data_IF_102221219565
#
_entry.id   IF_102221219565
#
_cell.length_a   1.000
_cell.length_b   1.000
_cell.length_c   1.000
_cell.angle_alpha   90.00
_cell.angle_beta   90.00
_cell.angle_gamma   90.00
#
_symmetry.space_group_name_H-M   'P 1'
#
loop_
_entity.id
_entity.type
_entity.pdbx_description
1 polymer ?
#
# COMPACT_ATOMS: atom_id res chain seq x y z
N UNK A 1 -3.80 20.84 20.59
CA UNK A 1 -4.67 19.04 21.20
C UNK A 1 -4.16 18.38 20.08
N UNK A 2 -3.88 17.09 20.45
CA UNK A 2 -3.27 15.89 19.99
C UNK A 2 -4.44 15.01 19.22
N UNK A 3 -4.80 15.60 18.14
CA UNK A 3 -6.02 14.10 17.60
C UNK A 3 -5.75 13.01 17.77
N UNK A 4 -6.61 12.30 18.61
CA UNK A 4 -6.69 10.58 19.07
C UNK A 4 -7.68 10.30 17.83
N UNK A 5 -7.07 9.01 17.60
CA UNK A 5 -7.49 7.93 16.14
C UNK A 5 -7.80 6.84 16.86
N UNK A 6 -8.24 6.32 16.07
CA UNK A 6 -9.70 5.33 16.99
C UNK A 6 -9.88 4.23 15.56
N UNK A 7 -9.93 2.86 16.12
CA UNK A 7 -10.52 1.55 14.91
C UNK A 7 -11.56 1.54 15.94
N UNK A 8 -13.13 1.95 14.99
CA UNK A 8 -14.52 1.42 15.12
C UNK A 8 -14.53 0.51 14.71
N UNK A 9 -14.73 -0.44 13.53
CA UNK A 9 -15.30 -1.67 13.18
C UNK A 9 -14.08 -2.01 12.39
N UNK A 10 -13.96 -3.52 12.08
CA UNK A 10 -13.00 -4.05 11.54
C UNK A 10 -13.79 -5.33 10.31
N UNK A 11 -14.18 -5.58 9.41
CA UNK A 11 -14.41 -7.09 8.51
C UNK A 11 -13.05 -7.25 7.43
N UNK A 12 -13.29 -8.59 6.88
CA UNK A 12 -12.44 -9.04 5.99
C UNK A 12 -12.86 -10.14 5.34
N UNK A 13 -13.25 -10.46 4.34
CA UNK A 13 -13.73 -11.49 3.54
C UNK A 13 -13.04 -12.84 3.92
N UNK A 14 -13.78 -13.99 3.57
CA UNK A 14 -12.21 -15.55 3.67
C UNK A 14 -11.82 -15.17 2.65
N UNK A 15 -10.67 -15.68 3.40
CA UNK A 15 -9.48 -15.94 1.93
C UNK A 15 -9.74 -17.29 1.28
N UNK A 16 -9.86 -16.87 0.04
CA UNK A 16 -9.68 -18.01 -0.77
C UNK A 16 -8.15 -18.41 -1.45
N UNK A 17 -7.92 -20.12 -1.82
CA UNK A 17 -7.04 -20.32 -2.28
C UNK A 17 -6.87 -19.78 -4.01
N UNK A 18 -5.62 -20.40 -4.34
CA UNK A 18 -5.43 -19.33 -5.87
C UNK A 18 -6.49 -20.58 -6.65
N UNK A 19 -7.02 -19.89 -7.51
CA UNK A 19 -7.96 -20.54 -8.43
C UNK A 19 -8.78 -21.40 -7.89
N UNK A 20 -9.26 -20.97 -6.26
CA UNK A 20 -10.44 -21.35 -5.52
C UNK A 20 -11.83 -20.68 -5.83
N UNK A 21 -12.18 -20.85 -4.88
CA UNK A 21 -13.81 -20.17 -4.56
C UNK A 21 -13.88 -18.45 -4.98
N UNK A 22 -12.96 -17.75 -4.49
CA UNK A 22 -13.20 -16.18 -4.79
C UNK A 22 -12.62 -16.00 -6.09
N UNK A 23 -12.23 -16.71 -6.98
CA UNK A 23 -10.97 -16.58 -8.26
C UNK A 23 -11.60 -15.23 -9.56
N UNK A 24 -13.06 -15.86 -9.02
CA UNK A 24 -14.30 -15.01 -10.17
C UNK A 24 -14.61 -13.27 -9.69
N UNK A 25 -13.91 -13.17 -8.56
CA UNK A 25 -14.31 -11.75 -8.24
C UNK A 25 -12.85 -11.13 -7.95
N UNK A 26 -12.79 -9.99 -8.41
CA UNK A 26 -11.66 -9.16 -8.64
C UNK A 26 -11.27 -8.32 -7.06
N UNK A 27 -9.91 -7.79 -7.10
CA UNK A 27 -9.73 -7.20 -5.82
C UNK A 27 -10.53 -6.02 -5.74
N UNK A 28 -11.52 -5.07 -6.60
CA UNK A 28 -12.59 -3.99 -6.44
C UNK A 28 -13.42 -4.58 -5.83
N UNK A 29 -14.23 -5.69 -6.22
CA UNK A 29 -15.08 -6.33 -5.31
C UNK A 29 -14.67 -6.81 -4.07
N UNK A 30 -13.85 -7.51 -3.49
CA UNK A 30 -13.99 -7.85 -2.22
C UNK A 30 -13.44 -7.11 -1.39
N UNK A 31 -12.52 -5.75 -1.46
CA UNK A 31 -12.58 -4.79 -0.85
C UNK A 31 -13.63 -4.30 -0.67
N UNK A 32 -14.75 -4.02 -1.86
CA UNK A 32 -15.81 -3.30 -1.45
C UNK A 32 -16.79 -4.18 -0.56
N UNK A 33 -16.30 -5.60 -0.52
CA UNK A 33 -17.20 -6.44 -0.01
C UNK A 33 -17.00 -6.52 1.50
N UNK A 34 -15.59 -5.94 2.04
CA UNK A 34 -15.17 -5.82 3.41
C UNK A 34 -15.51 -4.12 3.87
N UNK A 35 -15.27 -3.52 2.79
CA UNK A 35 -15.96 -1.93 3.71
C UNK A 35 -17.21 -1.85 3.62
N UNK A 36 -17.78 -2.66 2.82
CA UNK A 36 -19.57 -2.57 3.03
C UNK A 36 -19.43 -3.16 4.93
N UNK A 37 -19.48 -4.54 4.53
CA UNK A 37 -19.07 -5.09 5.80
C UNK A 37 -19.30 -4.50 7.03
N UNK A 38 -17.65 -3.49 6.95
CA UNK A 38 -17.43 -3.09 8.10
C UNK A 38 -18.15 -1.82 8.62
N UNK A 39 -18.98 -1.15 7.79
CA UNK A 39 -19.54 -0.02 7.53
C UNK A 39 -21.06 -0.93 8.31
N UNK A 40 -21.26 -1.46 8.03
CA UNK A 40 -22.60 -2.33 8.36
C UNK A 40 -22.61 -2.35 9.77
N UNK A 41 -21.36 -2.68 10.47
CA UNK A 41 -21.24 -2.51 12.00
C UNK A 41 -21.06 -0.56 12.75
N UNK A 42 -21.42 -0.63 11.60
CA UNK A 42 -21.26 1.30 12.52
C UNK A 42 -23.09 1.77 13.21
N UNK A 43 -23.04 2.42 14.14
CA UNK A 43 -24.82 2.66 14.43
C UNK A 43 -25.63 3.50 13.24
N UNK A 44 -26.37 3.28 13.21
CA UNK A 44 -27.37 3.48 11.78
C UNK A 44 -27.00 5.52 12.21
N UNK A 45 -26.73 5.71 12.88
CA UNK A 45 -26.60 7.56 12.62
C UNK A 45 -25.56 7.50 12.05
N UNK A 46 -24.42 7.02 12.87
CA UNK A 46 -22.98 6.77 12.08
C UNK A 46 -22.75 6.18 10.94
N UNK A 47 -23.59 5.75 10.17
CA UNK A 47 -23.97 4.98 8.66
C UNK A 47 -24.20 5.75 7.70
N UNK A 48 -25.64 6.72 7.90
CA UNK A 48 -26.09 7.84 7.82
C UNK A 48 -25.43 8.84 6.97
N UNK A 49 -24.75 9.47 8.55
CA UNK A 49 -23.79 10.65 8.34
C UNK A 49 -22.53 10.25 7.39
N UNK A 50 -21.94 9.16 6.73
CA UNK A 50 -21.33 8.74 6.05
C UNK A 50 -21.35 8.46 4.46
N UNK A 51 -22.67 8.10 4.35
CA UNK A 51 -23.50 7.71 3.45
C UNK A 51 -24.20 9.23 2.81
N UNK A 52 -24.46 10.21 3.16
CA UNK A 52 -25.39 11.59 3.18
C UNK A 52 -24.37 12.64 3.25
N UNK A 53 -23.00 12.64 4.13
CA UNK A 53 -22.61 13.97 4.43
C UNK A 53 -21.92 14.23 2.96
N UNK A 54 -22.36 15.55 2.92
CA UNK A 54 -21.32 16.59 1.50
C UNK A 54 -20.12 17.23 2.36
N UNK A 55 -19.61 16.46 3.12
CA UNK A 55 -18.60 17.29 4.39
C UNK A 55 -17.38 16.00 3.28
N UNK A 56 -16.41 16.82 2.90
CA UNK A 56 -14.89 16.72 1.98
C UNK A 56 -13.85 16.55 3.01
N UNK A 57 -14.25 16.04 4.71
CA UNK A 57 -13.34 15.47 5.50
C UNK A 57 -13.48 14.13 5.62
N UNK A 58 -13.72 13.63 4.88
CA UNK A 58 -13.59 11.94 4.48
C UNK A 58 -12.51 11.11 3.53
N UNK A 59 -11.93 10.13 3.59
CA UNK A 59 -11.43 9.77 2.69
C UNK A 59 -11.31 8.07 2.05
N UNK A 60 -11.08 7.56 1.36
CA UNK A 60 -11.22 6.17 1.84
C UNK A 60 -9.53 5.95 1.10
N UNK A 61 -9.46 4.97 1.58
CA UNK A 61 -7.43 4.59 1.39
C UNK A 61 -7.35 3.34 1.28
N UNK A 62 -7.10 2.67 0.24
CA UNK A 62 -6.68 1.00 0.03
C UNK A 62 -5.69 0.18 -0.74
N UNK A 63 -4.95 -0.62 -0.11
CA UNK A 63 -3.92 -1.56 -0.04
C UNK A 63 -3.92 -2.36 -1.28
N UNK A 64 -3.46 -2.21 -2.41
CA UNK A 64 -3.39 -2.83 -3.27
C UNK A 64 -1.57 -3.28 -3.81
N UNK A 65 -1.42 -4.38 -3.93
CA UNK A 65 0.30 -4.21 -4.98
C UNK A 65 0.00 -4.86 -6.53
N UNK A 66 -0.80 -5.87 -6.63
CA UNK A 66 -1.04 -6.02 -8.00
C UNK A 66 -2.44 -5.87 -8.36
N UNK A 67 -1.69 -5.10 -9.56
CA UNK A 67 -3.34 -4.26 -10.51
C UNK A 67 -3.75 -5.79 -10.80
N UNK A 68 -4.60 -6.64 -11.12
CA UNK A 68 -4.83 -8.09 -11.51
C UNK A 68 -6.04 -7.55 -12.05
N UNK A 69 -7.58 -6.60 -12.35
CA UNK A 69 -8.36 -6.53 -13.10
C UNK A 69 -8.16 -4.96 -13.93
N UNK A 70 -8.42 -5.36 -15.01
CA UNK A 70 -9.23 -3.68 -16.16
C UNK A 70 -9.41 -2.45 -15.59
N UNK A 71 -10.19 -2.35 -13.92
CA UNK A 71 -10.58 -1.82 -13.33
C UNK A 71 -9.69 -1.37 -11.94
N UNK A 72 -8.41 -2.00 -12.23
CA UNK A 72 -7.90 -2.05 -10.57
C UNK A 72 -6.94 -0.72 -10.81
N UNK A 73 -6.69 0.02 -11.36
CA UNK A 73 -6.49 1.88 -11.33
C UNK A 73 -6.86 2.54 -10.44
N UNK A 74 -8.60 1.92 -10.36
CA UNK A 74 -9.18 2.91 -9.86
C UNK A 74 -10.00 2.06 -8.63
N UNK A 75 -9.31 1.11 -8.11
CA UNK A 75 -9.44 0.28 -7.11
C UNK A 75 -10.48 0.74 -5.53
N UNK A 76 -9.27 2.09 -4.60
CA UNK A 76 -9.81 2.39 -3.58
C UNK A 76 -11.24 3.31 -3.91
N UNK A 77 -11.25 3.75 -4.99
CA UNK A 77 -12.76 4.45 -5.58
C UNK A 77 -13.87 3.68 -5.81
N UNK A 78 -13.45 2.59 -6.19
CA UNK A 78 -14.33 1.52 -6.54
C UNK A 78 -15.02 1.06 -5.01
N UNK A 79 -14.04 0.55 -4.07
CA UNK A 79 -14.21 0.25 -3.09
C UNK A 79 -15.28 0.56 -2.40
N UNK A 80 -14.73 2.17 -2.54
CA UNK A 80 -15.57 3.15 -1.94
C UNK A 80 -17.05 3.07 -1.93
N UNK A 81 -17.67 3.20 -3.26
CA UNK A 81 -18.57 3.35 -4.34
C UNK A 81 -18.90 2.17 -3.88
N UNK A 82 -18.73 0.61 -4.03
CA UNK A 82 -19.56 0.00 -3.51
C UNK A 82 -20.30 0.09 -1.78
N UNK A 83 -18.77 0.27 -1.42
CA UNK A 83 -19.03 0.66 0.03
C UNK A 83 -20.22 1.59 0.53
N UNK A 84 -20.99 2.27 -0.74
CA UNK A 84 -21.96 2.86 -0.33
C UNK A 84 -21.73 4.56 -0.34
N UNK A 85 -20.48 4.93 -0.04
CA UNK A 85 -20.05 6.44 0.30
C UNK A 85 -20.18 7.36 -0.95
N UNK A 86 -20.10 8.70 -0.59
CA UNK A 86 -20.85 9.49 -1.89
C UNK A 86 -19.89 9.22 -2.55
N UNK A 87 -20.00 9.88 -3.86
CA UNK A 87 -19.21 10.44 -5.00
C UNK A 87 -18.20 11.22 -4.90
N UNK A 88 -18.52 12.44 -4.02
CA UNK A 88 -17.95 13.35 -3.45
C UNK A 88 -16.23 12.78 -2.29
N UNK A 89 -16.50 12.00 -2.24
CA UNK A 89 -15.58 11.16 -1.35
C UNK A 89 -14.40 11.07 -2.03
N UNK A 90 -13.33 11.29 -1.72
CA UNK A 90 -12.14 11.30 -2.39
C UNK A 90 -11.53 9.90 -1.91
N UNK A 91 -10.33 8.95 -3.06
CA UNK A 91 -9.67 7.99 -3.09
C UNK A 91 -8.75 7.46 -3.04
N UNK A 92 -7.85 6.88 -2.94
CA UNK A 92 -6.54 6.59 -3.60
C UNK A 92 -5.86 5.44 -2.64
N UNK A 93 -5.22 4.92 -3.97
CA UNK A 93 -4.72 3.66 -4.18
C UNK A 93 -3.10 3.34 -3.18
N UNK A 94 -2.94 2.59 -2.31
CA UNK A 94 -1.24 2.87 -1.87
C UNK A 94 -0.82 1.09 -2.26
N UNK A 95 0.54 1.20 -2.75
CA UNK A 95 1.77 0.00 -2.84
C UNK A 95 2.38 0.13 -1.85
N UNK A 96 2.80 -1.04 -0.93
CA UNK A 96 4.04 -1.09 -0.32
C UNK A 96 3.73 -2.69 -0.20
N UNK A 97 3.85 -2.99 -1.16
CA UNK A 97 3.60 -4.58 -1.15
C UNK A 97 3.03 -5.52 0.11
N UNK A 98 3.60 -6.51 0.66
CA UNK A 98 2.54 -7.39 1.47
C UNK A 98 2.20 -6.21 2.87
N UNK A 99 2.73 -4.98 2.63
CA UNK A 99 2.34 -4.05 4.17
C UNK A 99 1.13 -3.15 3.38
N UNK A 100 0.95 -3.37 2.40
CA UNK A 100 -0.35 -1.90 2.39
C UNK A 100 -1.40 -1.92 2.94
N UNK A 101 -1.81 -3.12 3.15
CA UNK A 101 -3.01 -2.79 4.02
C UNK A 101 -2.99 -2.00 5.32
N UNK A 102 -1.54 -2.69 5.95
CA UNK A 102 -1.40 -1.57 7.35
C UNK A 102 -0.67 -0.23 7.17
N UNK A 103 -0.31 0.40 5.66
CA UNK A 103 -0.02 1.10 5.27
C UNK A 103 -0.88 2.16 5.26
N UNK A 104 -2.33 1.46 4.82
CA UNK A 104 -3.27 2.63 4.99
C UNK A 104 -3.84 2.83 5.93
N UNK A 105 -3.62 2.76 7.23
CA UNK A 105 -4.26 2.95 8.48
C UNK A 105 -2.88 3.80 8.84
N UNK A 106 -1.59 3.64 8.69
CA UNK A 106 -0.96 4.89 9.04
C UNK A 106 -1.31 5.79 8.18
N UNK A 107 -1.47 5.95 6.79
CA UNK A 107 -1.85 7.37 6.34
C UNK A 107 -2.96 7.97 7.06
N UNK A 108 -3.97 7.31 7.08
CA UNK A 108 -5.40 7.55 7.87
C UNK A 108 -4.91 8.68 8.86
N UNK A 109 -4.30 7.72 10.11
CA UNK A 109 -3.60 8.61 10.83
C UNK A 109 -3.11 9.45 10.90
N UNK A 110 -2.50 10.16 9.99
CA UNK A 110 -1.58 10.82 9.32
C UNK A 110 -2.71 12.28 8.80
N UNK A 111 -3.38 12.02 7.64
CA UNK A 111 -4.61 12.58 7.29
C UNK A 111 -4.75 13.00 8.79
N UNK A 112 -5.96 12.26 9.70
CA UNK A 112 -6.54 12.71 10.61
C UNK A 112 -5.39 13.96 12.07
N UNK A 113 -4.13 13.47 11.85
CA UNK A 113 -3.52 14.37 12.61
C UNK A 113 -3.41 15.76 12.24
N UNK A 114 -3.20 15.76 10.78
CA UNK A 114 -3.05 17.16 10.03
C UNK A 114 -4.47 17.96 9.88
N UNK A 115 -5.76 17.15 10.04
CA UNK A 115 -6.80 17.64 10.08
C UNK A 115 -6.97 17.88 8.80
N UNK A 116 -6.85 16.93 7.96
CA UNK A 116 -7.48 17.06 6.54
C UNK A 116 -8.76 15.86 6.64
N UNK A 117 -8.59 15.21 7.11
CA UNK A 117 -9.79 14.27 7.63
C UNK A 117 -10.06 13.51 8.42
N UNK A 118 -11.55 14.00 9.18
CA UNK A 118 -12.00 13.15 10.47
C UNK A 118 -12.70 11.66 10.16
N UNK A 119 -12.06 11.09 9.48
CA UNK A 119 -12.86 9.96 8.96
C UNK A 119 -11.84 9.15 8.01
N UNK A 120 -11.70 7.75 7.54
CA UNK A 120 -11.20 6.84 6.43
C UNK A 120 -11.90 5.50 6.78
N UNK A 121 -11.83 5.17 5.81
CA UNK A 121 -12.01 3.81 5.23
C UNK A 121 -11.11 3.21 5.10
N UNK A 122 -10.48 2.41 5.58
CA UNK A 122 -8.63 2.18 5.81
C UNK A 122 -8.91 0.33 5.24
N UNK A 123 -7.84 -0.05 4.22
CA UNK A 123 -8.00 -1.43 4.20
C UNK A 123 -6.96 -2.11 3.29
N UNK A 124 -6.82 -3.67 2.40
CA UNK A 124 -6.35 -3.68 1.63
C UNK A 124 -6.96 -4.60 0.80
N UNK A 125 -7.33 -5.03 -0.14
CA UNK A 125 -7.46 -5.90 -1.19
C UNK A 125 -6.18 -6.57 -2.55
N UNK A 126 -6.96 -7.70 -2.54
CA UNK A 126 -5.72 -8.27 -3.56
C UNK A 126 -6.69 -9.35 -4.36
N UNK A 127 -6.63 -9.72 -5.19
CA UNK A 127 -7.01 -10.96 -6.16
C UNK A 127 -5.56 -11.76 -7.08
N UNK A 128 -4.68 -12.26 -6.59
CA UNK A 128 -3.59 -12.72 -6.84
C UNK A 128 -4.33 -14.33 -7.81
N UNK A 129 -5.52 -14.68 -8.37
CA UNK A 129 -5.69 -15.82 -9.37
C UNK A 129 -6.36 -14.69 -10.15
N UNK A 130 -6.31 -13.30 -10.38
CA UNK A 130 -6.61 -12.94 -11.87
C UNK A 130 -5.44 -12.09 -12.07
N UNK A 131 -4.52 -12.14 -12.00
CA UNK A 131 -3.02 -12.14 -12.13
C UNK A 131 -2.80 -12.28 -13.48
N UNK A 132 -2.78 -11.47 -14.27
CA UNK A 132 -2.52 -11.43 -16.13
C UNK A 132 -1.27 -11.85 -16.42
N UNK A 133 -1.35 -12.58 -17.20
CA UNK A 133 -0.39 -12.90 -18.52
C UNK A 133 0.30 -11.63 -19.26
N UNK A 134 1.28 -11.28 -19.51
CA UNK A 134 1.94 -9.79 -20.23
C UNK A 134 2.51 -10.02 -21.18
N UNK A 135 2.24 -9.79 -22.31
CA UNK A 135 2.90 -9.91 -23.30
C UNK A 135 3.88 -8.03 -23.87
N UNK A 136 5.30 -7.89 -23.34
CA UNK A 136 5.94 -6.92 -23.06
C UNK A 136 6.69 -6.63 -24.51
N UNK A 137 7.00 -5.31 -24.72
CA UNK A 137 7.60 -4.80 -26.02
C UNK A 137 6.46 -4.79 -27.42
N UNK A 138 5.32 -5.22 -27.38
CA UNK A 138 4.91 -5.54 -28.65
C UNK A 138 4.04 -4.46 -29.33
N UNK A 139 3.73 -3.07 -28.72
CA UNK A 139 3.05 -2.01 -28.52
C UNK A 139 3.03 -1.00 -29.88
N UNK A 140 4.48 -1.67 -30.74
CA UNK A 140 4.80 -0.86 -31.62
C UNK A 140 5.70 -2.13 -32.51
N UNK A 141 4.97 -3.25 -32.79
CA UNK A 141 5.29 -4.51 -33.61
C UNK A 141 6.34 -5.34 -32.73
N UNK A 142 6.94 -6.45 -33.61
CA UNK A 142 7.88 -7.33 -33.01
C UNK A 142 8.80 -7.65 -34.21
N UNK A 143 9.89 -8.23 -33.51
CA UNK A 143 10.38 -8.68 -34.41
C UNK A 143 11.03 -9.71 -34.92
N UNK A 144 11.35 -10.21 -35.74
CA UNK A 144 11.06 -12.10 -36.39
C UNK A 144 12.17 -12.71 -35.22
N UNK A 145 11.32 -13.59 -34.41
CA UNK A 145 11.80 -14.77 -33.36
C UNK A 145 11.03 -15.24 -32.10
N UNK A 146 10.79 -16.37 -31.92
CA UNK A 146 10.19 -16.14 -30.13
C UNK A 146 10.53 -15.84 -29.44
N UNK A 147 11.96 -15.25 -29.22
CA UNK A 147 12.50 -14.88 -28.19
C UNK A 147 11.61 -12.99 -28.02
N UNK A 148 10.99 -12.42 -28.63
CA UNK A 148 10.58 -11.11 -28.96
C UNK A 148 8.97 -11.36 -28.76
N UNK A 149 8.87 -12.60 -28.56
CA UNK A 149 6.91 -12.99 -27.65
C UNK A 149 7.04 -13.80 -26.59
N UNK A 150 7.93 -13.29 -25.86
CA UNK A 150 7.53 -13.71 -24.59
C UNK A 150 6.06 -13.49 -23.53
N UNK A 151 5.40 -14.36 -23.03
CA UNK A 151 4.44 -14.18 -22.48
C UNK A 151 4.15 -14.48 -20.58
N UNK A 152 4.59 -13.33 -19.90
CA UNK A 152 5.56 -12.72 -18.54
C UNK A 152 4.25 -13.39 -17.55
N UNK A 153 4.60 -14.59 -16.92
CA UNK A 153 3.23 -14.47 -15.56
C UNK A 153 3.50 -13.06 -14.56
N UNK A 154 3.01 -11.97 -14.77
CA UNK A 154 2.92 -11.10 -13.99
C UNK A 154 2.60 -11.24 -12.21
N UNK A 155 2.30 -12.35 -12.01
CA UNK A 155 2.51 -12.42 -10.84
C UNK A 155 3.75 -13.50 -9.87
N UNK A 156 4.00 -14.29 -10.83
CA UNK A 156 5.49 -15.09 -10.48
C UNK A 156 6.48 -13.76 -10.56
N UNK A 157 6.32 -12.84 -11.67
CA UNK A 157 7.38 -11.43 -11.73
C UNK A 157 7.40 -10.52 -11.21
N UNK A 158 5.88 -10.66 -9.98
CA UNK A 158 6.09 -9.83 -9.06
C UNK A 158 6.33 -10.68 -7.51
N UNK A 159 6.86 -11.71 -7.44
CA UNK A 159 7.11 -12.16 -6.66
C UNK A 159 8.75 -12.62 -6.41
N UNK A 160 9.10 -11.75 -7.15
CA UNK A 160 10.65 -11.98 -7.66
C UNK A 160 11.29 -10.80 -7.46
N UNK A 161 12.35 -10.28 -6.78
CA UNK A 161 13.13 -8.67 -6.84
C UNK A 161 13.83 -8.87 -7.35
N UNK A 162 14.18 -7.79 -8.53
CA UNK A 162 15.02 -7.78 -9.60
C UNK A 162 15.98 -7.00 -9.23
N UNK A 163 16.17 -6.13 -7.92
CA UNK A 163 17.39 -5.11 -7.84
C UNK A 163 17.80 -5.12 -6.39
N UNK A 164 18.94 -4.98 -6.16
CA UNK A 164 20.25 -5.03 -7.25
C UNK A 164 20.88 -6.62 -8.09
N UNK A 165 20.00 -7.52 -7.10
CA UNK A 165 20.19 -8.83 -7.50
C UNK A 165 18.97 -9.80 -7.69
N UNK A 166 18.35 -10.42 -8.79
CA UNK A 166 17.54 -10.66 -9.37
C UNK A 166 17.44 -12.12 -8.00
N UNK A 167 16.28 -11.62 -7.02
CA UNK A 167 16.16 -13.22 -6.01
C UNK A 167 14.51 -12.74 -5.90
N UNK A 168 14.02 -14.04 -5.90
CA UNK A 168 12.67 -14.57 -5.42
C UNK A 168 12.69 -14.41 -4.00
N UNK A 169 11.35 -14.33 -3.70
CA UNK A 169 11.05 -13.93 -2.54
C UNK A 169 11.07 -15.42 -1.26
N UNK A 170 10.94 -16.26 -1.72
CA UNK A 170 11.34 -17.83 -1.15
C UNK A 170 13.08 -17.44 -1.19
N UNK A 171 13.69 -17.36 -1.81
CA UNK A 171 15.43 -17.33 -1.46
C UNK A 171 15.87 -16.42 -0.40
N UNK A 172 15.00 -15.11 -0.61
CA UNK A 172 15.45 -13.99 0.76
C UNK A 172 14.66 -14.73 1.88
N UNK A 173 13.79 -16.25 2.14
CA UNK A 173 13.73 -16.95 3.60
C UNK A 173 15.10 -17.82 3.58
N UNK A 174 15.32 -18.62 2.50
CA UNK A 174 16.55 -19.33 2.62
C UNK A 174 17.91 -18.45 3.02
N UNK A 175 18.19 -17.21 2.35
CA UNK A 175 19.20 -16.41 3.00
C UNK A 175 18.93 -16.46 4.53
N UNK A 176 18.20 -15.99 5.28
CA UNK A 176 17.27 -15.47 6.88
C UNK A 176 17.54 -16.59 7.41
N UNK A 177 17.03 -18.25 6.66
CA UNK A 177 17.47 -19.46 7.72
C UNK A 177 18.93 -19.66 7.71
N UNK A 178 19.75 -19.41 6.35
CA UNK A 178 21.14 -19.71 6.79
C UNK A 178 21.78 -18.85 7.63
N UNK A 179 21.40 -17.31 7.71
CA UNK A 179 21.87 -16.31 8.69
C UNK A 179 21.55 -16.48 10.16
N UNK A 180 20.40 -17.06 10.42
CA UNK A 180 20.19 -16.75 11.58
C UNK A 180 20.05 -18.95 12.16
N UNK A 181 20.65 -19.51 11.47
CA UNK A 181 20.43 -20.90 11.41
C UNK A 181 19.11 -21.93 12.07
N UNK A 182 18.53 -21.28 11.00
CA UNK A 182 16.57 -22.14 10.75
C UNK A 182 16.81 -23.40 10.54
N UNK A 183 16.36 -24.13 11.23
CA UNK A 183 16.31 -25.63 10.30
C UNK A 183 15.18 -25.62 9.76
N UNK A 184 14.87 -26.72 8.78
CA UNK A 184 13.80 -27.44 8.46
C UNK A 184 13.01 -27.44 9.34
N UNK A 185 13.39 -28.43 10.31
CA UNK A 185 12.79 -28.66 11.50
C UNK A 185 11.83 -27.22 11.95
N UNK A 186 12.45 -26.45 12.34
CA UNK A 186 11.88 -25.36 12.95
C UNK A 186 10.86 -25.22 12.11
N UNK A 187 11.33 -24.99 10.61
CA UNK A 187 10.24 -23.80 9.74
C UNK A 187 8.95 -25.03 9.96
N UNK A 188 9.13 -26.46 9.76
CA UNK A 188 8.03 -27.02 9.50
C UNK A 188 7.31 -27.53 11.26
N UNK A 189 7.71 -27.60 12.14
CA UNK A 189 7.54 -27.38 13.72
C UNK A 189 6.75 -26.09 13.44
N UNK A 190 7.07 -24.99 12.84
CA UNK A 190 6.61 -23.83 12.53
C UNK A 190 5.04 -23.52 12.01
N UNK A 191 5.07 -24.28 10.96
CA UNK A 191 3.85 -24.27 10.10
C UNK A 191 3.20 -25.53 10.61
N UNK A 192 3.24 -26.65 11.22
CA UNK A 192 2.22 -27.63 11.97
C UNK A 192 1.44 -26.73 12.80
N UNK A 193 2.02 -25.53 13.89
CA UNK A 193 1.62 -25.03 14.61
C UNK A 193 0.65 -24.28 14.15
N UNK A 194 1.18 -23.29 12.64
CA UNK A 194 0.24 -22.27 12.45
C UNK A 194 -1.39 -22.88 11.71
N UNK A 195 -0.84 -24.56 11.31
CA UNK A 195 -2.24 -24.77 11.04
C UNK A 195 -3.29 -25.46 12.13
N UNK A 196 -2.34 -25.69 13.61
CA UNK A 196 -3.36 -26.18 14.46
C UNK A 196 -3.69 -25.32 14.95
N UNK A 197 -3.37 -23.82 15.24
CA UNK A 197 -3.54 -22.96 16.04
C UNK A 197 -5.08 -22.31 14.69
N UNK A 198 -4.54 -22.49 13.65
CA UNK A 198 -5.91 -21.50 12.58
C UNK A 198 -7.52 -23.01 13.21
N UNK A 199 -6.95 -24.06 13.29
CA UNK A 199 -8.43 -24.96 13.46
C UNK A 199 -8.84 -24.88 14.38
N UNK A 200 -7.47 -24.82 15.51
CA UNK A 200 -8.47 -24.47 16.95
C UNK A 200 -9.31 -23.00 16.95
N UNK A 201 -8.91 -22.06 16.47
CA UNK A 201 -9.30 -20.97 16.49
C UNK A 201 -10.71 -20.93 15.57
N UNK A 202 -10.77 -21.24 14.37
CA UNK A 202 -11.91 -21.61 13.33
C UNK A 202 -12.88 -22.83 14.13
N UNK A 203 -12.64 -23.73 14.83
CA UNK A 203 -13.51 -24.61 15.58
C UNK A 203 -13.85 -23.50 16.99
N UNK A 204 -13.33 -22.72 17.61
CA UNK A 204 -13.76 -22.17 18.54
C UNK A 204 -14.62 -20.85 18.16
N UNK A 205 -14.68 -20.19 16.91
CA UNK A 205 -15.52 -19.12 16.22
C UNK A 205 -14.72 -17.96 16.70
N UNK A 206 -13.56 -18.23 16.35
CA UNK A 206 -12.68 -16.80 17.29
C UNK A 206 -13.13 -16.14 15.41
N UNK A 207 -13.03 -16.11 14.11
CA UNK A 207 -13.43 -15.64 13.03
C UNK A 207 -14.88 -15.02 13.24
N UNK A 208 -15.51 -15.21 13.46
CA UNK A 208 -16.99 -15.14 13.56
C UNK A 208 -17.45 -13.71 13.36
N UNK A 209 -16.89 -12.88 14.32
CA UNK A 209 -16.35 -11.56 14.31
C UNK A 209 -15.88 -10.65 13.22
N UNK A 210 -14.94 -10.95 12.47
CA UNK A 210 -13.97 -10.67 11.54
C UNK A 210 -14.64 -10.98 9.84
N UNK A 211 -15.25 -11.88 9.94
CA UNK A 211 -15.53 -12.70 8.44
C UNK A 211 -16.75 -11.78 8.03
N UNK A 212 -16.77 -11.25 7.06
CA UNK A 212 -18.01 -11.02 6.35
C UNK A 212 -18.01 -11.93 4.82
N UNK A 213 -19.37 -12.89 5.15
CA UNK A 213 -19.80 -13.49 4.53
C UNK A 213 -19.50 -13.13 2.72
N UNK A 214 -19.27 -13.89 1.81
CA UNK A 214 -18.99 -13.66 0.26
C UNK A 214 -19.79 -14.35 -0.42
N UNK A 215 -20.71 -14.16 -0.86
CA UNK A 215 -21.70 -14.89 -2.26
C UNK A 215 -21.13 -15.22 -3.56
N UNK A 216 -20.85 -16.17 -4.15
CA UNK A 216 -20.08 -16.50 -5.16
C UNK A 216 -21.18 -17.66 -5.76
N UNK A 217 -20.93 -17.14 -7.08
CA UNK A 217 -22.11 -18.09 -8.07
C UNK A 217 -21.41 -19.59 -8.83
N UNK A 218 -21.84 -20.72 -8.28
CA UNK A 218 -21.53 -21.61 -8.56
C UNK A 218 -22.40 -22.53 -9.71
N UNK A 219 -22.15 -22.12 -10.86
CA UNK A 219 -23.19 -22.46 -11.87
C UNK A 219 -23.61 -21.83 -12.15
N UNK A 220 -25.15 -22.28 -11.49
CA UNK A 220 -26.77 -21.89 -11.25
C UNK A 220 -27.18 -21.77 -9.86
N UNK A 221 -26.20 -21.77 -8.85
CA UNK A 221 -26.13 -21.83 -7.62
C UNK A 221 -25.53 -20.66 -6.92
N UNK A 222 -26.16 -20.18 -5.61
CA UNK A 222 -25.64 -19.13 -5.23
C UNK A 222 -24.56 -19.63 -4.03
N UNK A 223 -23.39 -19.81 -3.26
CA UNK A 223 -22.66 -20.24 -2.44
C UNK A 223 -22.33 -19.41 -1.41
N UNK A 224 -22.37 -19.19 -0.36
CA UNK A 224 -22.23 -18.09 0.81
C UNK A 224 -20.70 -18.84 1.36
N UNK A 225 -19.19 -18.37 0.60
CA UNK A 225 -18.65 -18.65 1.35
C UNK A 225 -18.08 -17.81 2.52
N UNK A 226 -17.88 -18.78 3.89
CA UNK A 226 -17.30 -18.41 5.27
C UNK A 226 -16.13 -18.32 6.04
N UNK A 227 -15.18 -19.19 4.94
CA UNK A 227 -14.46 -20.04 5.85
C UNK A 227 -13.39 -19.57 5.18
N UNK A 228 -11.92 -19.59 5.25
CA UNK A 228 -11.02 -19.44 4.37
C UNK A 228 -10.61 -20.96 3.56
N UNK A 229 -10.36 -20.51 2.63
CA UNK A 229 -10.19 -22.01 1.56
C UNK A 229 -9.12 -22.38 2.04
N UNK A 230 -8.20 -22.05 2.15
CA UNK A 230 -6.63 -22.52 2.44
C UNK A 230 -5.69 -23.32 3.50
N UNK A 231 -6.26 -23.06 4.63
CA UNK A 231 -5.93 -24.11 5.74
C UNK A 231 -5.83 -25.53 5.40
N UNK A 232 -5.14 -26.17 6.18
CA UNK A 232 -5.15 -28.08 6.11
C UNK A 232 -4.94 -28.40 7.54
N UNK A 233 -6.07 -28.54 8.14
CA UNK A 233 -6.30 -28.78 9.44
C UNK A 233 -5.74 -30.31 9.68
N UNK A 234 -5.44 -31.00 9.01
CA UNK A 234 -5.07 -32.33 8.77
C UNK A 234 -3.22 -32.56 8.74
N UNK A 235 -2.95 -31.65 8.95
CA UNK A 235 -1.31 -31.67 8.33
C UNK A 235 -0.62 -31.86 9.69
N UNK A 236 0.34 -32.81 9.27
CA UNK A 236 1.20 -33.62 10.22
C UNK A 236 2.64 -33.58 9.66
N UNK A 237 3.31 -33.73 10.81
CA UNK A 237 5.01 -33.52 10.57
C UNK A 237 5.73 -34.75 9.78
N UNK A 238 5.24 -35.48 9.71
CA UNK A 238 5.75 -36.08 8.68
C UNK A 238 5.31 -36.17 7.32
N UNK A 239 4.18 -35.47 7.10
CA UNK A 239 3.36 -34.88 5.83
C UNK A 239 4.51 -33.51 5.80
N UNK A 240 4.55 -33.09 6.08
CA UNK A 240 5.31 -31.70 6.41
C UNK A 240 7.28 -32.01 5.57
N UNK A 241 7.57 -33.42 6.44
CA UNK A 241 9.20 -33.58 6.27
C UNK A 241 8.95 -34.31 4.94
N UNK A 242 8.13 -34.86 4.40
CA UNK A 242 8.12 -35.28 3.28
C UNK A 242 8.01 -34.64 2.17
N UNK A 243 7.66 -33.59 1.80
CA UNK A 243 7.70 -31.89 1.07
C UNK A 243 9.20 -31.93 0.71
N UNK A 244 9.38 -31.55 -0.85
CA UNK A 244 10.48 -31.16 -1.46
C UNK A 244 10.87 -29.57 -1.00
N UNK A 245 12.16 -29.34 -0.53
CA UNK A 245 12.21 -27.83 -0.71
C UNK A 245 12.75 -27.62 -2.39
N UNK A 246 11.58 -26.21 -2.43
CA UNK A 246 10.86 -26.24 -3.54
C UNK A 246 11.86 -24.59 -4.47
N UNK A 247 13.23 -23.91 -3.97
CA UNK A 247 13.65 -22.84 -4.60
C UNK A 247 14.95 -23.42 -4.49
N UNK A 248 15.82 -24.08 -3.36
CA UNK A 248 17.27 -24.30 -3.15
C UNK A 248 17.11 -25.29 -2.74
N UNK A 249 18.35 -26.42 -3.43
CA UNK A 249 18.53 -27.39 -3.01
C UNK A 249 19.08 -27.84 -1.65
N UNK A 250 18.67 -28.59 -1.35
CA UNK A 250 18.79 -28.73 0.58
C UNK A 250 18.07 -27.38 1.04
N UNK A 251 17.16 -27.15 0.41
CA UNK A 251 16.76 -25.60 1.19
C UNK A 251 15.86 -26.10 2.18
N UNK A 252 15.23 -24.81 3.06
CA UNK A 252 14.34 -24.65 4.33
C UNK A 252 12.89 -24.64 3.46
N UNK A 253 12.75 -24.13 2.55
CA UNK A 253 11.37 -23.34 2.16
C UNK A 253 11.03 -24.47 1.66
N UNK A 254 9.46 -25.34 1.91
CA UNK A 254 8.65 -26.09 1.12
C UNK A 254 7.42 -25.26 0.61
N UNK A 255 6.36 -25.82 0.45
CA UNK A 255 5.19 -25.63 0.31
C UNK A 255 4.08 -25.64 1.05
N UNK A 256 4.71 -26.45 2.00
CA UNK A 256 3.74 -27.13 4.08
C UNK A 256 4.45 -25.76 4.49
N UNK A 257 5.72 -24.93 4.23
CA UNK A 257 5.97 -23.39 5.56
C UNK A 257 6.20 -22.32 4.90
N UNK A 258 6.07 -22.61 3.58
CA UNK A 258 5.60 -21.33 3.38
C UNK A 258 4.39 -20.81 3.15
N UNK A 259 3.72 -19.42 3.09
CA UNK A 259 2.34 -18.80 2.76
C UNK A 259 1.90 -19.28 1.42
N UNK A 260 0.90 -19.71 0.96
CA UNK A 260 0.37 -20.26 -0.39
C UNK A 260 -0.04 -18.49 -1.06
N UNK A 261 -0.76 -18.74 -2.55
CA UNK A 261 -1.39 -17.68 -2.68
C UNK A 261 -2.73 -17.14 -2.91
N UNK A 262 -3.27 -16.24 -2.30
CA UNK A 262 -4.76 -16.32 -1.87
C UNK A 262 -5.33 -15.10 -2.38
N UNK A 263 -6.64 -15.26 -2.80
CA UNK A 263 -7.59 -13.58 -2.83
C UNK A 263 -8.14 -13.36 -1.40
N UNK A 264 -8.24 -11.80 -1.34
CA UNK A 264 -8.70 -11.79 0.34
C UNK A 264 -8.91 -10.26 -0.21
N UNK A 265 -10.14 -9.45 0.44
CA UNK A 265 -10.37 -8.38 1.01
C UNK A 265 -10.50 -7.85 2.30
N UNK A 266 -9.94 -7.33 2.96
CA UNK A 266 -10.16 -6.71 4.46
C UNK A 266 -10.17 -4.97 4.56
N UNK A 267 -11.05 -4.54 5.21
CA UNK A 267 -11.21 -3.51 5.81
C UNK A 267 -11.48 -2.97 6.98
N UNK A 268 -10.71 -2.51 7.70
CA UNK A 268 -10.50 -2.04 8.99
C UNK A 268 -10.92 -0.36 8.87
N UNK A 269 -12.37 -0.52 9.47
CA UNK A 269 -12.71 1.13 9.39
C UNK A 269 -12.54 2.00 10.64
N UNK A 270 -11.52 2.74 9.72
CA UNK A 270 -11.76 4.50 10.70
C UNK A 270 -10.73 4.12 11.65
N UNK A 271 -9.85 5.15 11.78
CA UNK A 271 -9.26 6.03 12.76
C UNK A 271 -10.74 7.13 12.58
N UNK A 272 -11.05 7.16 13.88
CA UNK A 272 -11.53 8.44 13.75
C UNK A 272 -11.25 9.17 14.78
N UNK A 273 -10.87 11.03 14.29
CA UNK A 273 -11.13 11.89 15.74
C UNK A 273 -11.69 12.00 16.13
N UNK A 274 -11.51 11.74 17.98
CA UNK A 274 -12.49 11.79 18.78
C UNK A 274 -13.26 13.22 19.20
N UNK A 275 -14.41 13.13 18.39
CA UNK A 275 -15.58 14.27 19.35
C UNK A 275 -15.83 13.18 20.17
N UNK A 276 -16.45 13.97 21.24
CA UNK A 276 -16.40 12.89 22.95
C UNK A 276 -17.86 11.88 22.42
N UNK A 277 -19.27 12.43 21.43
CA UNK A 277 -19.90 12.31 21.41
C UNK A 277 -20.42 10.54 20.72
N UNK A 278 -19.80 10.01 19.41
CA UNK A 278 -20.05 9.22 18.99
C UNK A 278 -19.63 7.72 19.07
N UNK A 279 -18.56 7.23 19.92
CA UNK A 279 -18.12 5.96 20.15
C UNK A 279 -18.13 5.27 21.63
N UNK A 280 -19.29 4.80 22.17
CA UNK A 280 -19.23 4.41 23.72
C UNK A 280 -18.62 3.25 23.86
N UNK A 281 -17.78 2.41 22.88
CA UNK A 281 -17.02 1.40 23.19
C UNK A 281 -15.85 1.54 21.94
N UNK A 282 -14.61 2.25 22.13
CA UNK A 282 -13.55 1.77 20.77
C UNK A 282 -13.05 0.18 20.88
N UNK A 283 -12.30 -0.01 20.00
CA UNK A 283 -12.67 -1.64 19.83
C UNK A 283 -10.64 -1.61 19.81
N UNK A 284 -10.15 -0.60 19.37
CA UNK A 284 -8.82 -0.23 19.72
C UNK A 284 -8.46 0.58 19.43
N UNK A 285 -7.54 0.92 20.40
CA UNK A 285 -6.22 2.73 20.21
C UNK A 285 -5.33 2.03 19.13
N UNK A 286 -5.09 2.71 18.30
CA UNK A 286 -3.31 2.41 17.24
C UNK A 286 -1.94 2.60 19.29
N UNK A 287 -1.33 1.88 18.96
CA UNK A 287 -0.26 1.66 19.60
C UNK A 287 0.58 3.59 19.62
N UNK A 288 1.31 3.69 20.18
CA UNK A 288 1.96 5.07 20.61
C UNK A 288 3.25 4.91 19.41
N UNK A 289 2.78 4.73 18.16
CA UNK A 289 4.22 4.85 17.27
C UNK A 289 4.10 3.39 16.45
N UNK A 290 3.78 3.77 15.40
CA UNK A 290 4.34 2.88 13.90
C UNK A 290 5.85 3.34 13.63
N UNK A 291 6.36 2.83 13.90
CA UNK A 291 7.64 3.47 13.13
C UNK A 291 8.02 2.59 11.92
N UNK A 292 8.53 2.82 10.80
CA UNK A 292 8.89 2.42 9.43
C UNK A 292 10.61 2.03 9.38
N UNK A 293 11.35 0.63 9.57
CA UNK A 293 12.40 0.78 9.48
C UNK A 293 12.58 0.24 7.90
N UNK A 294 14.00 0.52 7.50
CA UNK A 294 14.81 -0.52 6.24
C UNK A 294 15.39 -1.38 6.72
N UNK A 295 15.33 -2.18 6.02
CA UNK A 295 16.35 -3.61 5.53
C UNK A 295 16.69 -3.62 4.50
N UNK A 296 18.38 -4.14 4.43
CA UNK A 296 18.73 -4.28 3.36
C UNK A 296 18.11 -5.36 2.00
N UNK A 297 18.04 -5.42 1.05
CA UNK A 297 17.31 -6.39 -0.58
C UNK A 297 18.40 -7.18 -0.21
N UNK A 298 17.32 -8.27 -0.60
CA UNK A 298 17.66 -9.83 -0.12
C UNK A 298 17.41 -10.58 1.27
N UNK A 299 16.88 -9.73 2.59
CA UNK A 299 16.85 -10.10 3.78
C UNK A 299 14.91 -9.53 4.16
N UNK A 300 14.18 -9.30 3.19
CA UNK A 300 12.60 -8.76 3.39
C UNK A 300 12.33 -9.14 4.42
N UNK A 301 12.30 -10.63 4.87
CA UNK A 301 11.42 -10.88 6.17
C UNK A 301 11.70 -10.24 7.79
N UNK A 302 13.17 -10.26 8.06
CA UNK A 302 13.99 -9.66 9.13
C UNK A 302 13.15 -8.28 9.55
N UNK A 303 12.37 -7.64 8.36
CA UNK A 303 11.96 -6.05 9.10
C UNK A 303 11.40 -5.93 10.13
N UNK A 304 9.81 -7.16 10.76
CA UNK A 304 9.10 -7.12 11.63
C UNK A 304 10.29 -6.59 12.87
N UNK A 305 11.06 -7.48 13.08
CA UNK A 305 11.62 -7.32 14.33
C UNK A 305 12.13 -6.18 14.50
N UNK A 306 12.71 -5.37 13.35
CA UNK A 306 13.63 -3.58 13.78
C UNK A 306 11.81 -2.94 13.88
N UNK A 307 10.60 -3.30 13.62
CA UNK A 307 9.86 -2.88 13.49
C UNK A 307 9.17 -2.24 15.05
N UNK A 308 9.39 -3.61 15.69
CA UNK A 308 9.18 -3.10 17.12
C UNK A 308 10.08 -2.46 17.73
N UNK A 309 9.73 -1.67 18.78
CA UNK A 309 10.62 -0.41 19.79
C UNK A 309 10.97 -1.74 20.75
N UNK A 310 12.18 -2.53 20.80
CA UNK A 310 12.25 -2.99 22.27
C UNK A 310 12.01 -1.71 23.83
N UNK A 311 11.61 -2.86 24.45
CA UNK A 311 11.46 -1.96 25.78
C UNK A 311 12.11 -1.15 25.89
N UNK A 312 12.49 0.37 26.08
CA UNK A 312 13.11 1.57 26.88
C UNK A 312 14.25 0.81 27.57
N UNK A 313 15.33 0.47 27.38
CA UNK A 313 16.57 0.60 27.97
C UNK A 313 17.46 -1.14 27.36
N UNK A 314 17.02 -1.62 26.60
CA UNK A 314 18.14 -2.57 26.11
C UNK A 314 18.37 -2.28 24.45
N UNK A 315 19.71 -1.48 24.21
CA UNK A 315 20.54 -1.52 23.07
C UNK A 315 20.89 -2.51 22.89
N UNK A 316 20.77 -3.57 21.96
CA UNK A 316 21.46 -4.34 21.36
C UNK A 316 22.27 -4.31 20.33
N UNK A 317 24.33 -4.45 21.16
CA UNK A 317 25.02 -4.23 19.76
C UNK A 317 24.58 -4.60 18.82
N UNK A 318 25.12 -4.44 17.71
CA UNK A 318 25.51 -4.85 16.40
C UNK A 318 27.08 -5.40 15.96
N UNK A 319 27.08 -6.64 16.83
CA UNK A 319 28.49 -6.68 16.90
C UNK A 319 28.85 -7.50 15.49
N UNK A 320 29.33 -7.01 14.03
CA UNK A 320 29.94 -6.91 13.37
C UNK A 320 31.53 -7.11 13.07
N UNK A 321 32.13 -8.20 12.19
CA UNK A 321 33.72 -8.74 12.75
C UNK A 321 34.87 -7.61 12.85
N UNK A 322 34.11 -6.44 12.83
CA UNK A 322 35.68 -5.45 12.30
C UNK A 322 34.97 -4.30 13.43
N UNK A 323 36.05 -4.36 14.80
CA UNK A 323 35.29 -3.38 15.80
C UNK A 323 36.36 -1.81 15.19
N UNK A 324 35.27 -0.90 14.23
CA UNK A 324 35.73 0.35 14.59
C UNK A 324 34.60 1.19 14.71
N UNK A 325 34.38 1.77 15.82
CA UNK A 325 33.66 3.20 16.04
C UNK A 325 33.67 4.28 15.28
N UNK A 326 32.76 4.63 14.09
CA UNK A 326 31.89 5.95 13.83
C UNK A 326 30.93 6.31 14.32
N UNK A 327 30.99 7.21 14.83
CA UNK A 327 30.26 8.19 15.02
C UNK A 327 29.54 9.04 13.89
N UNK A 328 28.31 8.73 13.75
CA UNK A 328 27.59 9.17 12.07
C UNK A 328 26.60 10.57 12.51
N UNK A 329 27.63 11.58 12.42
CA UNK A 329 27.32 12.63 11.86
C UNK A 329 27.31 13.49 10.21
N UNK A 330 25.83 13.20 9.28
CA UNK A 330 26.17 13.58 8.52
C UNK A 330 26.64 12.72 7.08
N UNK A 331 26.15 12.19 6.31
CA UNK A 331 26.28 11.40 4.63
C UNK A 331 25.45 12.71 3.74
N UNK A 332 27.11 13.55 3.43
CA UNK A 332 26.67 13.90 2.17
C UNK A 332 27.36 12.87 0.99
N UNK A 333 27.15 13.18 0.18
CA UNK A 333 27.35 11.83 -1.17
C UNK A 333 28.72 11.70 -1.17
N UNK A 334 29.41 10.34 -1.78
CA UNK A 334 30.93 10.59 -2.45
C UNK A 334 30.84 10.82 -3.45
N UNK A 335 31.68 11.86 -4.03
CA UNK A 335 31.90 11.86 -5.55
C UNK A 335 33.53 11.16 -5.70
N UNK A 336 34.09 11.00 -6.19
CA UNK A 336 34.86 9.64 -7.51
C UNK A 336 36.07 10.52 -6.96
N UNK A 337 37.29 9.27 -6.27
CA UNK A 337 38.81 9.48 -6.09
C UNK A 337 39.43 9.71 -6.96
N UNK A 338 40.06 10.96 -7.07
CA UNK A 338 41.23 11.36 -7.86
C UNK A 338 42.23 11.19 -6.94
N UNK A 339 43.55 10.24 -7.19
CA UNK A 339 44.82 10.21 -6.75
C UNK A 339 45.79 11.27 -7.40
N UNK A 340 46.53 12.10 -6.86
CA UNK A 340 47.66 12.52 -7.77
C UNK A 340 48.44 13.01 -6.17
N UNK A 341 49.80 12.40 -6.17
CA UNK A 341 50.66 12.89 -4.88
C UNK A 341 51.97 13.87 -5.71
N UNK A 342 52.03 14.53 -5.28
CA UNK A 342 53.70 15.71 -5.23
C UNK A 342 54.17 16.04 -6.39
N UNK A 343 54.17 17.26 -6.34
CA UNK A 343 54.87 18.33 -7.37
C UNK A 343 54.67 19.80 -7.20
N UNK A 344 55.32 20.15 -6.03
CA UNK A 344 55.36 21.76 -5.38
C UNK A 344 55.41 23.06 -7.18
N UNK A 345 54.87 23.91 -7.22
CA UNK A 345 55.28 25.22 -7.28
C UNK A 345 53.76 26.34 -7.02
N UNK A 346 54.86 27.29 -6.48
CA UNK A 346 53.78 28.25 -5.84
C UNK A 346 53.57 29.89 -7.06
N UNK A 347 51.98 30.00 -6.02
CA UNK A 347 51.87 31.06 -7.08
C UNK A 347 50.19 31.59 -6.00
N UNK A 348 50.44 32.84 -5.96
CA UNK A 348 49.53 33.49 -5.02
C UNK A 348 48.52 33.97 -5.27
N UNK A 349 46.94 34.23 -4.46
CA UNK A 349 45.84 34.13 -4.39
C UNK A 349 44.81 35.47 -5.07
N UNK A 350 43.84 35.22 -6.12
CA UNK A 350 43.23 36.05 -6.74
C UNK A 350 41.35 35.83 -6.41
N UNK A 351 40.65 36.66 -5.70
CA UNK A 351 39.80 36.61 -5.05
C UNK A 351 38.61 36.22 -6.13
N UNK A 352 37.70 35.56 -5.93
CA UNK A 352 36.11 35.06 -6.03
C UNK A 352 35.07 35.97 -5.63
N UNK A 353 34.70 37.11 -6.27
CA UNK A 353 33.80 37.79 -5.93
C UNK A 353 32.44 37.79 -5.92
N UNK A 354 31.44 37.71 -5.58
CA UNK A 354 30.31 37.25 -5.85
C UNK A 354 29.66 38.60 -7.00
N UNK A 355 28.89 38.05 -7.70
CA UNK A 355 27.71 39.04 -8.06
C UNK A 355 26.56 38.52 -8.58
N UNK A 356 25.63 39.24 -8.21
CA UNK A 356 24.20 38.62 -8.37
C UNK A 356 23.86 38.79 -9.95
N UNK A 357 22.35 38.12 -10.32
CA UNK A 357 21.22 38.59 -11.44
C UNK A 357 21.02 40.18 -11.44
N UNK A 358 21.08 40.27 -12.69
CA UNK A 358 19.80 40.45 -12.93
C UNK A 358 18.83 40.07 -14.40
N UNK A 359 17.89 39.45 -14.76
CA UNK A 359 17.36 38.99 -15.98
C UNK A 359 16.67 40.12 -16.41
N UNK A 360 15.77 39.45 -17.58
CA UNK A 360 15.31 38.86 -18.82
C UNK A 360 15.05 39.64 -20.03
N UNK A 361 15.29 38.95 -21.36
CA UNK A 361 15.78 39.52 -22.16
C UNK A 361 14.82 38.57 -23.00
N UNK A 362 13.61 38.26 -23.88
CA UNK A 362 12.90 37.79 -24.63
C UNK A 362 13.94 37.79 -26.42
N UNK A 363 13.77 36.82 -26.53
CA UNK A 363 14.00 36.58 -28.23
C UNK A 363 13.62 35.16 -29.02
N UNK A 364 12.51 35.15 -29.63
CA UNK A 364 11.80 34.39 -30.63
C UNK A 364 13.20 34.09 -31.89
N UNK A 365 13.16 32.94 -32.15
CA UNK A 365 13.59 32.92 -33.74
C UNK A 365 12.85 31.70 -34.27
N UNK A 366 12.02 32.20 -34.90
CA UNK A 366 11.47 31.09 -35.96
C UNK A 366 12.16 31.45 -37.92
N UNK A 367 12.42 30.26 -38.37
CA UNK A 367 12.66 30.33 -40.13
C UNK A 367 12.04 28.65 -40.09
N UNK A 368 11.99 28.16 -41.22
CA UNK A 368 11.22 28.61 -42.27
C UNK A 368 10.80 27.12 -42.72
N UNK A 369 9.04 27.28 -43.47
CA UNK A 369 8.67 26.14 -44.32
C UNK A 369 9.54 25.56 -45.77
N UNK A 370 9.09 24.35 -45.93
CA UNK A 370 8.88 24.67 -47.37
C UNK A 370 8.10 23.43 -48.03
N UNK A 371 6.57 23.19 -48.70
CA UNK A 371 5.84 22.41 -49.48
C UNK A 371 5.28 23.08 -50.33
N UNK A 372 4.93 22.74 -51.46
CA UNK A 372 3.25 22.31 -51.43
C UNK A 372 2.82 21.30 -51.90
N UNK A 373 1.32 20.90 -53.28
CA UNK A 373 0.47 22.16 -52.70
C UNK A 373 -0.36 20.75 -52.93
N UNK A 374 -2.11 21.42 -52.23
CA UNK A 374 -3.16 20.39 -52.75
C UNK A 374 -4.36 20.60 -51.32
N UNK A 375 -5.39 21.96 -52.24
CA UNK A 375 -6.09 22.44 -51.47
C UNK A 375 -7.92 22.12 -51.29
N UNK A 376 -8.70 22.95 -50.46
CA UNK A 376 -9.79 22.10 -49.68
C UNK A 376 -11.04 22.22 -50.24
N UNK A 377 -12.00 22.10 -49.43
CA UNK A 377 -12.87 23.05 -49.11
C UNK A 377 -13.33 23.78 -47.35
N UNK A 378 -13.59 24.31 -47.34
CA UNK A 378 -14.63 25.28 -45.72
C UNK A 378 -15.03 24.46 -44.78
N UNK A 379 -15.63 25.57 -43.80
CA UNK A 379 -16.16 25.52 -42.82
C UNK A 379 -15.53 26.00 -41.37
N UNK A 380 -15.67 27.23 -41.33
CA UNK A 380 -16.12 28.32 -39.98
C UNK A 380 -15.19 27.80 -38.53
N UNK A 381 -14.43 28.64 -37.99
CA UNK A 381 -13.99 29.67 -37.43
C UNK A 381 -14.40 29.19 -35.93
N UNK A 382 -13.45 29.03 -34.91
CA UNK A 382 -13.16 30.01 -33.64
C UNK A 382 -13.81 29.63 -32.22
N UNK A 383 -13.52 30.05 -31.05
CA UNK A 383 -11.97 29.50 -30.49
C UNK A 383 -12.20 29.18 -29.35
N UNK A 384 -11.17 28.39 -28.56
CA UNK A 384 -11.10 27.98 -27.13
C UNK A 384 -10.76 29.85 -26.18
N UNK A 385 -11.24 29.19 -25.48
CA UNK A 385 -11.08 30.17 -24.49
C UNK A 385 -9.87 29.74 -23.06
N UNK A 386 -9.17 29.82 -23.06
CA UNK A 386 -7.81 29.66 -21.79
C UNK A 386 -7.36 30.81 -20.61
N UNK A 387 -8.05 30.12 -19.56
CA UNK A 387 -8.40 30.95 -18.09
C UNK A 387 -6.71 31.00 -17.37
N UNK A 388 -6.35 31.84 -17.36
CA UNK A 388 -5.24 32.28 -16.55
C UNK A 388 -5.29 33.33 -15.47
N UNK A 389 -5.08 32.76 -14.03
CA UNK A 389 -5.21 33.71 -12.65
C UNK A 389 -5.43 34.77 -12.79
N UNK A 390 -6.10 35.05 -12.14
CA UNK A 390 -5.99 36.91 -11.52
C UNK A 390 -5.78 37.00 -9.77
N UNK A 391 -4.18 37.22 -9.59
CA UNK A 391 -4.22 37.84 -7.76
C UNK A 391 -4.97 39.12 -7.85
N UNK A 392 -5.54 39.56 -7.17
CA UNK A 392 -5.36 40.72 -6.20
C UNK A 392 -5.14 40.57 -4.76
N UNK A 393 -4.16 41.43 -4.35
CA UNK A 393 -3.93 41.61 -2.60
C UNK A 393 -5.12 42.88 -2.34
N UNK A 394 -5.62 42.69 -1.02
CA UNK A 394 -5.91 43.81 -0.22
C UNK A 394 -5.87 45.55 -0.12
N UNK A 395 -6.48 46.39 -0.38
CA UNK A 395 -6.59 46.60 1.50
C UNK A 395 -7.68 46.79 2.60
N UNK A 396 -7.94 46.32 3.94
CA UNK A 396 -7.16 47.41 4.88
C UNK A 396 -8.19 47.36 5.95
N UNK A 397 -8.42 46.78 7.04
CA UNK A 397 -9.44 47.41 8.57
C UNK A 397 -10.36 48.28 8.44
N UNK A 398 -11.44 47.93 9.71
CA UNK A 398 -10.97 47.49 11.08
C UNK A 398 -12.58 47.51 11.16
N UNK A 399 -12.83 47.27 13.06
CA UNK A 399 -13.94 47.24 13.93
C UNK A 399 -14.73 46.24 14.43
N UNK A 400 -14.78 45.46 14.95
CA UNK A 400 -15.57 45.43 16.01
C UNK A 400 -17.04 44.86 15.81
N UNK A 401 -17.64 44.59 15.91
CA UNK A 401 -18.99 44.06 17.27
C UNK A 401 -19.30 43.00 17.86
N UNK A 402 -19.29 42.76 19.30
CA UNK A 402 -19.63 41.34 20.14
C UNK A 402 -21.30 41.46 19.61
N UNK A 403 -21.57 39.81 20.19
CA UNK A 403 -22.89 39.52 20.80
C UNK A 403 -23.32 38.47 20.11
N UNK A 404 -24.14 37.36 21.19
CA UNK A 404 -24.08 36.22 21.07
C UNK A 404 -25.65 35.95 20.89
N UNK A 405 -25.80 34.27 20.40
CA UNK A 405 -27.21 33.93 20.16
C UNK A 405 -26.66 32.38 19.70
N UNK A 406 -26.33 31.16 21.04
CA UNK A 406 -27.76 30.29 21.21
C UNK A 406 -28.73 30.18 20.93
N UNK A 407 -29.17 28.82 20.38
CA UNK A 407 -29.78 27.70 20.80
C UNK A 407 -31.02 27.63 19.48
N UNK A 408 -30.91 26.14 19.35
CA UNK A 408 -32.51 26.02 18.37
C UNK A 408 -31.86 24.36 18.55
N UNK A 409 -32.18 23.09 19.32
CA UNK A 409 -32.48 22.23 19.00
C UNK A 409 -33.77 22.60 19.24
N UNK A 410 -34.94 21.72 18.37
CA UNK A 410 -36.03 20.93 18.32
C UNK A 410 -36.35 20.04 17.00
N UNK A 411 -36.62 19.07 17.95
CA UNK A 411 -37.99 17.73 17.08
C UNK A 411 -37.49 17.38 15.69
N UNK A 412 -37.22 15.94 16.27
CA UNK A 412 -37.45 14.63 16.15
C UNK A 412 -36.37 14.02 15.21
#
# INVERSE_FOLDING_TARGET
MSSQAFIVAAKRTPFGAFGGKLKDLSANELGGLAAKAALAQLPASAQAHLTQSTSERQSVIFGNVAQTSTDAPYLARHVGLRAGLPITTPAYTVNRLCTSGFQTIINAVQEIKVGDVDVAVTGGSESMSQAPYVLRNVRWGTKFGPEYLKMEDALAASLTDRYPEVVPMAITAERLADQYSVSRTDCDEFALRSQTLWAQAQESGVYDAEIAPVEVKVKRAVEQVTKDEHPRPKTTIEGLAKLPAVFKKDGVVSAGNASGISDGGSACDRCWRAVRQAARHPAARPHRGLPHRRCRPGTHGHRPCRCHPGRPGQVEPDHGPDGHHRNQRGLCCPGPVVRQGSGHRSCSPQRVRWCHCPGPSARCLGIAHHGPPGAPPEGYRRPLRCWICLRRRWPGRGHHHRGPLSLLLEDI
#
